data_IF_269004964065
#
_entry.id   IF_269004964065
#
_cell.length_a   1.000
_cell.length_b   1.000
_cell.length_c   1.000
_cell.angle_alpha   90.00
_cell.angle_beta   90.00
_cell.angle_gamma   90.00
#
_symmetry.space_group_name_H-M   'P 1'
#
loop_
_entity.id
_entity.type
_entity.pdbx_description
1 polymer ?
#
# COMPACT_ATOMS: atom_id res chain seq x y z
N UNK A 1 -14.19 23.19 26.28
CA UNK A 1 -14.15 22.11 25.26
C UNK A 1 -14.54 20.78 26.34
N UNK A 2 -15.45 20.11 25.10
CA UNK A 2 -16.08 18.80 25.98
C UNK A 2 -14.95 17.78 26.50
N UNK A 3 -15.41 17.26 27.31
CA UNK A 3 -14.89 16.20 28.30
C UNK A 3 -15.46 14.68 27.88
N UNK A 4 -14.65 13.56 27.45
CA UNK A 4 -15.42 12.29 27.87
C UNK A 4 -16.00 11.86 29.28
N UNK A 5 -17.11 11.72 29.23
CA UNK A 5 -17.84 11.37 30.81
C UNK A 5 -17.08 10.09 31.17
N UNK A 6 -16.81 9.08 30.25
CA UNK A 6 -16.25 8.07 30.72
C UNK A 6 -15.13 7.70 29.39
N UNK A 7 -14.69 6.54 29.98
CA UNK A 7 -13.58 5.75 28.96
C UNK A 7 -14.49 4.53 27.95
N UNK A 8 -14.10 4.96 26.68
CA UNK A 8 -14.29 3.65 26.17
C UNK A 8 -14.22 2.57 26.01
N UNK A 9 -15.01 1.24 26.15
CA UNK A 9 -15.28 0.06 26.20
C UNK A 9 -14.02 -0.58 25.72
N UNK A 10 -13.14 -1.46 25.82
CA UNK A 10 -12.21 -2.04 24.79
C UNK A 10 -12.80 -2.59 23.51
N UNK A 11 -13.81 -3.47 23.35
CA UNK A 11 -14.78 -3.82 22.26
C UNK A 11 -14.81 -2.85 21.09
N UNK A 12 -15.44 -1.39 21.82
CA UNK A 12 -15.51 -0.23 20.99
C UNK A 12 -14.33 0.30 20.40
N UNK A 13 -12.98 0.32 21.39
CA UNK A 13 -12.20 0.92 20.86
C UNK A 13 -11.31 -0.06 19.71
N UNK A 14 -11.50 -1.40 20.01
CA UNK A 14 -10.82 -1.83 19.03
C UNK A 14 -11.74 -2.16 17.67
N UNK A 15 -13.26 -2.30 17.58
CA UNK A 15 -13.82 -1.91 15.99
C UNK A 15 -13.25 -0.32 15.61
N UNK A 16 -13.05 0.52 16.25
CA UNK A 16 -12.57 1.73 15.81
C UNK A 16 -11.69 1.72 15.03
N UNK A 17 -10.15 0.86 15.91
CA UNK A 17 -8.79 0.34 15.10
C UNK A 17 -8.67 -0.78 13.60
N UNK A 18 -9.94 -1.49 13.62
CA UNK A 18 -10.14 -2.69 12.74
C UNK A 18 -10.82 -1.45 11.49
N UNK A 19 -11.87 -0.79 11.49
CA UNK A 19 -12.12 0.12 10.57
C UNK A 19 -11.00 0.71 10.04
N UNK A 20 -9.93 1.35 10.73
CA UNK A 20 -8.97 1.98 10.15
C UNK A 20 -7.73 1.12 9.71
N UNK A 21 -7.96 -0.01 9.89
CA UNK A 21 -7.06 -0.95 10.00
C UNK A 21 -7.34 -1.60 8.26
N UNK A 22 -8.65 -1.86 7.98
CA UNK A 22 -9.23 -2.50 7.09
C UNK A 22 -9.09 -1.37 5.63
N UNK A 23 -8.85 -0.16 6.01
CA UNK A 23 -8.00 0.25 4.66
C UNK A 23 -7.23 -0.15 4.15
N UNK A 24 -6.10 -0.42 4.44
CA UNK A 24 -4.90 -0.98 4.13
C UNK A 24 -5.03 -2.17 3.74
N UNK A 25 -5.98 -2.99 3.86
CA UNK A 25 -6.48 -4.04 2.85
C UNK A 25 -6.86 -3.75 1.78
N UNK A 26 -7.81 -2.70 1.46
CA UNK A 26 -8.42 -2.34 0.52
C UNK A 26 -7.11 -1.99 -0.64
N UNK A 27 -5.65 -1.12 -0.15
CA UNK A 27 -4.80 -0.57 -0.85
C UNK A 27 -4.26 -2.10 -1.58
N UNK A 28 -3.65 -2.63 -0.47
CA UNK A 28 -2.52 -3.81 -0.48
C UNK A 28 -3.41 -4.71 -2.08
N UNK A 29 -4.69 -4.73 -2.08
CA UNK A 29 -5.44 -5.90 -2.61
C UNK A 29 -5.44 -4.65 -4.37
N UNK A 30 -5.61 -3.84 -4.86
CA UNK A 30 -5.01 -3.10 -5.54
C UNK A 30 -3.85 -2.72 -6.18
N UNK A 31 -2.83 -2.92 -4.96
CA UNK A 31 -1.65 -2.69 -5.46
C UNK A 31 -0.67 -4.07 -5.82
N UNK A 32 -1.64 -4.99 -5.25
CA UNK A 32 -1.47 -6.64 -6.01
C UNK A 32 -1.69 -6.68 -7.50
N UNK A 33 -2.92 -6.41 -7.69
CA UNK A 33 -3.80 -6.53 -8.98
C UNK A 33 -2.63 -5.49 -10.13
N UNK A 34 -2.68 -4.41 -9.26
CA UNK A 34 -1.49 -3.56 -10.44
C UNK A 34 0.12 -3.88 -10.71
N UNK A 35 0.26 -4.65 -9.66
CA UNK A 35 1.62 -5.11 -9.83
C UNK A 35 1.98 -6.44 -10.85
N UNK A 36 0.50 -7.39 -10.68
CA UNK A 36 0.10 -8.49 -11.85
C UNK A 36 0.75 -7.81 -13.23
N UNK A 37 -0.44 -6.88 -13.37
CA UNK A 37 -0.87 -6.30 -14.68
C UNK A 37 0.58 -5.56 -15.12
N UNK A 38 1.22 -5.13 -14.59
CA UNK A 38 2.57 -4.39 -14.97
C UNK A 38 3.66 -5.71 -15.16
N UNK A 39 3.58 -6.56 -14.22
CA UNK A 39 4.65 -7.56 -14.71
C UNK A 39 4.52 -8.38 -15.85
N UNK A 40 3.49 -8.55 -16.60
CA UNK A 40 3.47 -9.13 -17.99
C UNK A 40 3.84 -7.99 -19.22
N UNK A 41 3.90 -6.86 -18.84
CA UNK A 41 4.46 -6.07 -19.86
C UNK A 41 3.77 -5.48 -20.99
N UNK A 42 2.38 -6.30 -20.79
CA UNK A 42 1.17 -6.19 -21.99
C UNK A 42 0.60 -4.70 -21.46
N UNK A 43 0.38 -4.45 -20.69
CA UNK A 43 -0.22 -3.39 -20.44
C UNK A 43 0.35 -1.74 -20.71
N UNK A 44 -0.22 -1.16 -21.78
CA UNK A 44 0.19 0.01 -22.74
C UNK A 44 0.05 1.12 -21.96
N UNK A 45 -0.86 1.08 -20.75
CA UNK A 45 -1.50 2.35 -20.20
C UNK A 45 -0.48 2.65 -18.90
N UNK A 46 0.28 1.79 -18.36
CA UNK A 46 1.74 2.38 -17.10
C UNK A 46 2.92 1.87 -17.76
N UNK A 47 3.55 3.18 -17.38
CA UNK A 47 4.75 3.37 -18.04
C UNK A 47 5.34 3.62 -16.28
N UNK A 48 6.61 2.31 -16.38
CA UNK A 48 7.57 2.70 -15.54
C UNK A 48 8.55 2.45 -15.41
N UNK A 49 9.14 3.60 -15.35
CA UNK A 49 10.76 4.10 -15.29
C UNK A 49 11.64 2.85 -14.27
N UNK A 50 12.45 2.14 -15.24
CA UNK A 50 13.48 1.04 -14.86
C UNK A 50 15.09 1.91 -14.82
N UNK A 51 15.15 2.11 -13.45
CA UNK A 51 16.48 2.64 -12.92
C UNK A 51 17.39 1.68 -13.65
N UNK A 52 18.00 1.89 -14.91
CA UNK A 52 19.10 0.90 -14.97
C UNK A 52 20.27 1.12 -14.02
N UNK A 53 20.78 0.44 -13.46
CA UNK A 53 21.92 0.34 -12.28
C UNK A 53 22.90 -0.71 -13.31
N UNK A 54 23.64 1.27 -14.36
CA UNK A 54 24.55 0.72 -15.11
C UNK A 54 26.06 0.60 -14.21
N UNK A 55 25.70 -0.79 -13.66
CA UNK A 55 27.24 -1.67 -13.64
C UNK A 55 27.90 -1.24 -14.57
N UNK A 56 28.78 -0.04 -14.25
CA UNK A 56 30.32 0.23 -15.45
C UNK A 56 31.59 -0.87 -15.14
N UNK A 57 30.85 -2.01 -15.96
CA UNK A 57 31.97 -3.04 -16.29
C UNK A 57 33.24 -2.04 -17.16
N UNK A 58 34.02 -1.52 -16.22
CA UNK A 58 35.51 -0.93 -17.13
C UNK A 58 36.16 -2.58 -17.76
N UNK A 59 36.05 -2.17 -19.33
CA UNK A 59 36.39 -3.43 -20.22
C UNK A 59 38.18 -3.05 -20.16
N UNK A 60 39.17 -3.84 -19.44
CA UNK A 60 40.89 -3.57 -20.19
C UNK A 60 40.97 -4.17 -21.31
#
# INVERSE_FOLDING_TARGET
MAVPKKRTSTSKKRIRRNIWKKRGYWKAKRAFSLAKSISTGHSKSFFVTQKINKKSYSRN
#
